data_IF_680533516451
#
_entry.id   IF_680533516451
#
_cell.length_a   1.000
_cell.length_b   1.000
_cell.length_c   1.000
_cell.angle_alpha   90.00
_cell.angle_beta   90.00
_cell.angle_gamma   90.00
#
_symmetry.space_group_name_H-M   'P 1'
#
loop_
_entity.id
_entity.type
_entity.pdbx_description
1 polymer ?
#
# COMPACT_ATOMS: atom_id res chain seq x y z
N UNK A 1 23.03 14.98 -1.83
CA UNK A 1 22.02 13.31 -1.23
C UNK A 1 20.58 13.88 -2.35
N UNK A 2 20.39 13.13 -3.21
CA UNK A 2 18.90 13.84 -3.52
C UNK A 2 17.70 13.02 -2.44
N UNK A 3 16.84 13.82 -2.78
CA UNK A 3 15.53 13.57 -2.19
C UNK A 3 14.48 14.02 -3.21
N UNK A 4 14.38 13.26 -4.57
CA UNK A 4 13.64 13.15 -5.38
C UNK A 4 11.88 12.57 -5.34
N UNK A 5 11.07 13.17 -5.19
CA UNK A 5 9.74 12.40 -4.74
C UNK A 5 8.80 12.50 -3.57
N UNK A 6 7.81 13.16 -3.46
CA UNK A 6 7.08 13.41 -2.74
C UNK A 6 7.05 14.99 -1.32
N UNK A 7 6.24 15.23 -0.78
CA UNK A 7 6.60 17.04 0.12
C UNK A 7 6.82 16.32 1.52
N UNK A 8 6.91 17.35 2.39
CA UNK A 8 8.18 17.87 3.15
C UNK A 8 7.14 16.44 4.49
N UNK A 9 6.32 15.60 4.34
CA UNK A 9 5.57 14.13 5.25
C UNK A 9 5.77 12.93 5.01
N UNK A 10 6.40 13.28 3.81
CA UNK A 10 6.32 11.56 3.30
C UNK A 10 7.77 11.22 3.22
N UNK A 11 8.25 9.75 3.82
CA UNK A 11 9.49 9.04 4.04
C UNK A 11 8.99 7.70 3.16
N UNK A 12 10.30 7.74 2.36
CA UNK A 12 10.17 6.08 2.02
C UNK A 12 10.80 5.31 2.61
N UNK A 13 9.97 4.12 3.02
CA UNK A 13 10.17 3.50 3.90
C UNK A 13 10.38 2.02 3.42
N UNK A 14 11.33 1.07 4.03
CA UNK A 14 11.27 -0.30 3.02
C UNK A 14 10.35 -1.21 2.76
N UNK A 15 10.45 -1.80 1.84
CA UNK A 15 9.15 -2.44 1.55
C UNK A 15 9.56 -3.95 2.16
N UNK A 16 10.39 -4.10 3.02
CA UNK A 16 10.60 -4.87 3.78
C UNK A 16 10.47 -4.79 5.28
N UNK A 17 9.67 -3.70 5.79
CA UNK A 17 9.41 -3.28 6.80
C UNK A 17 8.41 -4.05 7.54
N UNK A 18 7.98 -4.75 8.46
CA UNK A 18 6.89 -5.03 8.91
C UNK A 18 5.75 -4.37 8.61
N UNK A 19 5.60 -3.11 9.19
CA UNK A 19 4.30 -2.12 9.08
C UNK A 19 4.25 -2.13 7.53
N UNK A 20 5.16 -2.04 6.56
CA UNK A 20 4.65 -2.18 4.99
C UNK A 20 4.31 -3.18 4.36
N UNK A 21 5.02 -4.19 4.95
CA UNK A 21 4.05 -6.00 4.37
C UNK A 21 2.92 -5.87 5.20
N UNK A 22 3.03 -5.40 6.36
CA UNK A 22 1.25 -6.06 7.11
C UNK A 22 0.59 -5.21 6.57
N UNK A 23 0.70 -3.55 5.49
CA UNK A 23 -0.34 -2.93 5.51
C UNK A 23 -0.72 -3.55 3.63
N UNK A 24 0.51 -3.76 3.06
CA UNK A 24 0.36 -4.09 1.70
C UNK A 24 -0.93 -5.85 1.51
N UNK A 25 -0.26 -6.70 2.88
CA UNK A 25 -1.15 -7.71 2.62
C UNK A 25 -2.43 -7.45 3.15
N UNK A 26 -2.95 -6.36 3.86
CA UNK A 26 -4.13 -5.58 4.65
C UNK A 26 -4.97 -5.32 3.37
N UNK A 27 -4.51 -4.32 2.67
CA UNK A 27 -4.80 -3.72 1.44
C UNK A 27 -4.97 -4.51 0.37
N UNK A 28 -4.09 -5.33 0.28
CA UNK A 28 -4.26 -6.74 -0.89
C UNK A 28 -5.49 -7.30 -0.30
N UNK A 29 -5.65 -7.96 1.19
CA UNK A 29 -7.08 -8.95 1.38
C UNK A 29 -8.80 -8.01 1.13
N UNK A 30 -8.20 -6.74 0.95
CA UNK A 30 -8.96 -5.68 1.49
C UNK A 30 -9.68 -5.27 -0.07
N UNK A 31 -8.87 -5.44 -0.84
CA UNK A 31 -9.12 -5.12 -2.29
C UNK A 31 -9.54 -6.45 -2.91
N UNK A 32 -8.82 -7.79 -2.53
CA UNK A 32 -9.79 -8.70 -2.79
C UNK A 32 -10.99 -9.04 -3.05
N UNK A 33 -11.27 -8.72 -1.14
CA UNK A 33 -12.62 -8.71 -0.71
C UNK A 33 -13.76 -8.01 -1.00
N UNK A 34 -13.22 -6.70 -1.79
CA UNK A 34 -13.79 -5.79 -2.32
C UNK A 34 -14.43 -5.63 -4.12
N UNK A 35 -13.55 -6.17 -4.54
CA UNK A 35 -13.61 -6.31 -5.95
C UNK A 35 -14.03 -7.72 -6.38
N UNK A 36 -14.70 -8.43 -5.59
CA UNK A 36 -15.34 -10.01 -5.30
C UNK A 36 -14.95 -10.73 -6.34
N UNK A 37 -13.57 -10.59 -6.82
CA UNK A 37 -12.79 -11.20 -8.37
C UNK A 37 -12.65 -12.91 -8.03
N UNK A 38 -12.95 -12.85 -8.93
CA UNK A 38 -12.97 -14.57 -9.20
C UNK A 38 -11.52 -15.05 -9.07
N UNK A 39 -10.49 -13.95 -9.34
CA UNK A 39 -9.17 -14.38 -9.22
C UNK A 39 -8.49 -14.15 -7.72
N UNK A 40 -7.48 -14.87 -7.38
CA UNK A 40 -7.04 -14.17 -5.93
C UNK A 40 -6.07 -13.45 -7.05
N UNK A 41 -5.74 -12.14 -6.09
CA UNK A 41 -5.12 -10.84 -6.35
C UNK A 41 -3.38 -11.81 -5.72
N UNK A 42 -2.45 -12.00 -6.50
CA UNK A 42 -1.41 -12.23 -5.90
C UNK A 42 -0.26 -10.93 -5.65
N UNK A 43 -0.22 -10.38 -4.61
CA UNK A 43 1.43 -9.67 -4.35
C UNK A 43 2.79 -10.55 -5.24
N UNK A 44 2.99 -9.63 -6.21
CA UNK A 44 4.23 -9.74 -6.91
C UNK A 44 5.36 -8.82 -6.23
N UNK A 45 5.54 -7.62 -6.38
CA UNK A 45 6.33 -7.01 -5.66
C UNK A 45 5.87 -5.84 -4.92
N UNK A 46 6.17 -5.13 -4.22
CA UNK A 46 6.15 -3.93 -3.77
C UNK A 46 6.70 -2.88 -4.47
N UNK A 47 6.62 -2.52 -5.32
CA UNK A 47 7.20 -1.01 -6.15
C UNK A 47 7.97 0.04 -5.57
N UNK A 48 6.80 0.51 -4.60
CA UNK A 48 6.94 1.95 -3.53
C UNK A 48 6.38 1.75 -2.31
N UNK A 49 6.97 2.14 -1.07
CA UNK A 49 6.26 2.57 -0.16
C UNK A 49 6.48 3.38 0.75
N UNK A 50 6.24 4.49 0.91
CA UNK A 50 6.04 6.11 1.30
C UNK A 50 5.17 5.94 2.79
N UNK A 51 5.64 6.22 3.83
CA UNK A 51 4.79 6.49 5.19
C UNK A 51 5.05 8.05 5.36
N UNK A 52 3.73 8.50 5.69
CA UNK A 52 4.09 10.02 6.06
C UNK A 52 3.24 9.40 7.65
N UNK A 53 3.87 9.88 8.94
CA UNK A 53 3.63 9.99 10.20
C UNK A 53 3.28 11.17 10.78
N UNK A 54 1.93 11.04 10.87
CA UNK A 54 1.08 12.89 11.39
C UNK A 54 0.88 12.61 13.21
N UNK A 55 0.95 13.56 13.59
CA UNK A 55 1.00 13.61 15.43
C UNK A 55 -0.04 12.48 15.79
N UNK A 56 -1.28 11.93 15.33
CA UNK A 56 -1.92 10.70 16.11
C UNK A 56 -2.57 10.01 14.89
N UNK A 57 -1.26 9.59 13.80
CA UNK A 57 -1.99 9.07 12.96
C UNK A 57 -1.02 8.48 11.76
N UNK A 58 -0.94 7.60 10.73
CA UNK A 58 0.49 6.78 9.83
C UNK A 58 -0.31 6.63 8.58
N UNK A 59 -0.11 7.41 7.73
CA UNK A 59 -0.34 7.20 5.96
C UNK A 59 0.95 6.69 5.52
N UNK A 60 0.05 5.45 4.47
CA UNK A 60 1.44 4.73 4.19
C UNK A 60 0.94 4.65 2.45
N UNK A 61 1.18 5.42 1.49
CA UNK A 61 1.39 5.22 0.55
C UNK A 61 2.08 4.23 -0.17
N UNK A 62 1.85 2.99 -0.38
CA UNK A 62 2.16 2.05 -1.70
C UNK A 62 2.09 1.88 -2.74
N UNK A 63 2.61 1.47 -3.48
CA UNK A 63 2.36 1.13 -5.30
C UNK A 63 2.89 -0.57 -5.31
N UNK A 64 1.69 -1.32 -4.87
CA UNK A 64 1.97 -2.65 -5.00
C UNK A 64 1.87 -3.37 -6.59
N UNK A 65 2.67 -4.26 -7.03
CA UNK A 65 2.44 -4.76 -8.30
C UNK A 65 1.72 -6.27 -8.32
N UNK A 66 0.64 -6.30 -8.28
CA UNK A 66 -0.47 -7.62 -8.29
C UNK A 66 -0.40 -8.53 -9.42
N UNK A 67 -0.86 -9.41 -9.40
CA UNK A 67 -1.36 -10.40 -10.58
C UNK A 67 -2.50 -10.50 -10.45
N UNK A 68 -3.56 -10.56 -11.36
CA UNK A 68 -4.67 -11.09 -11.37
C UNK A 68 -4.73 -11.93 -12.47
N UNK A 69 -4.84 -13.63 -11.73
CA UNK A 69 -4.98 -14.03 -13.19
C UNK A 69 -3.63 -14.48 -13.92
N UNK A 70 -4.01 -14.21 -15.12
CA UNK A 70 -2.47 -14.20 -16.03
C UNK A 70 -2.42 -12.45 -16.80
N UNK A 71 -2.67 -11.27 -15.73
CA UNK A 71 -2.71 -9.88 -15.88
C UNK A 71 -1.46 -9.53 -14.69
N UNK A 72 -0.78 -9.00 -15.39
CA UNK A 72 -0.17 -7.68 -14.00
C UNK A 72 -0.53 -6.63 -14.32
N UNK A 73 -1.05 -5.90 -13.01
CA UNK A 73 -1.04 -4.52 -12.77
C UNK A 73 -0.97 -3.82 -11.51
N UNK A 74 -0.51 -3.10 -11.55
CA UNK A 74 -0.38 -1.51 -10.18
C UNK A 74 -1.44 -1.45 -9.55
N UNK A 75 -1.46 -1.64 -8.44
CA UNK A 75 -2.50 -0.89 -7.52
C UNK A 75 -1.58 0.03 -6.42
N UNK A 76 -2.23 1.61 -6.82
CA UNK A 76 -1.60 2.50 -5.46
C UNK A 76 -2.73 1.92 -4.98
N UNK A 77 -2.36 1.98 -3.27
CA UNK A 77 -3.03 1.57 -2.11
C UNK A 77 -2.57 2.76 -1.12
N UNK A 78 -3.38 3.26 -0.50
CA UNK A 78 -3.11 4.44 0.91
C UNK A 78 -4.40 3.46 1.78
N UNK A 79 -2.50 3.16 2.87
CA UNK A 79 -3.18 2.82 4.34
C UNK A 79 -2.89 3.64 5.34
N UNK A 80 -4.21 3.49 5.68
CA UNK A 80 -4.45 4.62 6.98
C UNK A 80 -4.16 3.63 8.10
N UNK A 81 -3.13 3.92 9.12
CA UNK A 81 -3.19 3.61 10.79
C UNK A 81 -3.49 4.75 11.56
N UNK A 82 -4.47 4.43 12.43
CA UNK A 82 -5.23 5.02 12.96
C UNK A 82 -4.26 4.88 14.34
N UNK A 83 -4.10 5.91 15.78
CA UNK A 83 -3.69 5.62 17.05
C UNK A 83 -3.59 4.68 17.72
N UNK A 84 -5.18 4.23 17.26
CA UNK A 84 -4.92 2.69 17.88
C UNK A 84 -4.30 1.41 17.48
N UNK A 85 -3.56 1.93 16.37
CA UNK A 85 -2.67 0.66 16.09
C UNK A 85 -3.00 -0.30 14.84
N UNK A 86 -4.65 0.27 14.27
CA UNK A 86 -5.63 -0.38 13.41
C UNK A 86 -5.46 0.17 11.61
N UNK A 87 -4.60 -0.71 10.84
CA UNK A 87 -4.64 -0.88 9.35
C UNK A 87 -5.92 -0.56 8.77
N UNK A 88 -6.45 0.56 7.64
CA UNK A 88 -7.58 0.71 7.29
C UNK A 88 -7.44 0.73 5.73
N UNK A 89 -7.16 0.35 4.79
CA UNK A 89 -7.42 0.68 3.60
C UNK A 89 -8.32 1.91 2.96
N UNK A 90 -7.44 3.06 3.08
CA UNK A 90 -8.46 4.48 2.74
C UNK A 90 -8.50 4.35 1.38
N UNK A 91 -7.46 4.36 0.82
CA UNK A 91 -7.81 4.47 -0.90
C UNK A 91 -6.96 3.27 -1.73
N UNK A 92 -8.16 2.92 -2.71
CA UNK A 92 -7.38 1.77 -3.99
C UNK A 92 -7.87 2.30 -4.99
N UNK A 93 -6.12 2.37 -5.93
CA UNK A 93 -6.48 2.97 -7.34
C UNK A 93 -5.67 1.86 -7.97
N UNK A 94 -6.38 1.42 -9.13
CA UNK A 94 -5.14 0.77 -10.47
C UNK A 94 -4.50 1.88 -10.76
N UNK A 95 -3.09 1.53 -11.07
CA UNK A 95 -2.32 2.69 -11.68
C UNK A 95 -1.98 2.64 -12.79
N UNK A 96 -2.27 3.29 -13.32
CA UNK A 96 -1.94 2.60 -15.81
C UNK A 96 -0.80 3.30 -16.27
#
# INVERSE_FOLDING_TARGET
MVEYGHGPGWKSVPVHDPSAQDAANHALKSIQQRSNSLFPYELQEVVDANAEVEDDSAKFDMLLKVKRGSAEEKLKVVVHKNSEGSYHLNRMEPHV
#
